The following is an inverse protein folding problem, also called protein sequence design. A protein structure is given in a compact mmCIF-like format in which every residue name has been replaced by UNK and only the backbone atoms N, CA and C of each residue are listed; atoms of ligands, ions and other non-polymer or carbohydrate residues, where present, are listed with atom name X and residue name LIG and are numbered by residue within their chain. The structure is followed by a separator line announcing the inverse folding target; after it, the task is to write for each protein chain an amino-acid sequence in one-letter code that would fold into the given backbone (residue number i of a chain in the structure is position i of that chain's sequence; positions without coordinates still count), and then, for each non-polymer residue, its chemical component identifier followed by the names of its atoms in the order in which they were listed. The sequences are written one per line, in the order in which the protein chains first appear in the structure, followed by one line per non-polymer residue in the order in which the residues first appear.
data_IF_181408126521
#
_entry.id   IF_181408126521
#
_cell.length_a   1.000
_cell.length_b   1.000
_cell.length_c   1.000
_cell.angle_alpha   90.00
_cell.angle_beta   90.00
_cell.angle_gamma   90.00
#
_symmetry.space_group_name_H-M   'P 1'
#
loop_
_entity.id
_entity.type
_entity.pdbx_description
1 polymer ?
#
# COMPACT_ATOMS: atom_id res chain seq x y z
N UNK A 1 -18.96 -19.28 32.56
CA UNK A 1 -19.44 -20.56 32.17
C UNK A 1 -18.53 -21.93 32.07
N UNK A 2 -18.63 -23.37 32.52
CA UNK A 2 -17.42 -24.56 32.74
C UNK A 2 -17.66 -25.46 31.53
N UNK A 3 -16.79 -25.85 31.40
CA UNK A 3 -16.79 -26.85 30.08
C UNK A 3 -15.74 -28.13 30.22
N UNK A 4 -16.44 -29.36 30.02
CA UNK A 4 -15.60 -30.49 30.49
C UNK A 4 -15.44 -30.76 28.68
N UNK A 5 -14.05 -31.35 28.61
CA UNK A 5 -13.86 -32.04 27.63
C UNK A 5 -12.61 -32.76 27.00
N UNK A 6 -12.45 -33.78 27.00
CA UNK A 6 -11.17 -35.02 27.37
C UNK A 6 -10.41 -34.74 29.12
N UNK A 7 -11.57 -35.00 29.98
CA UNK A 7 -10.60 -35.14 31.13
C UNK A 7 -10.15 -34.25 31.97
N UNK A 8 -10.27 -32.62 31.35
CA UNK A 8 -9.92 -31.40 31.56
C UNK A 8 -11.44 -30.79 31.68
N UNK A 9 -11.69 -29.58 32.90
CA UNK A 9 -11.82 -28.86 32.84
C UNK A 9 -11.71 -27.23 32.74
N UNK A 10 -12.47 -26.52 32.07
CA UNK A 10 -11.96 -25.65 31.72
C UNK A 10 -13.16 -24.22 32.24
N UNK A 11 -13.17 -22.94 33.06
CA UNK A 11 -13.88 -22.25 33.11
C UNK A 11 -13.88 -20.40 31.77
N UNK A 12 -14.65 -20.81 31.02
CA UNK A 12 -14.75 -19.40 30.13
C UNK A 12 -15.67 -18.17 31.03
N UNK A 13 -15.39 -17.27 31.17
CA UNK A 13 -15.93 -15.90 31.16
C UNK A 13 -16.39 -15.68 30.12
N UNK A 14 -18.22 -15.21 30.87
CA UNK A 14 -19.16 -15.10 30.09
C UNK A 14 -19.41 -13.52 29.27
N UNK A 15 -18.42 -13.20 29.03
CA UNK A 15 -18.13 -11.55 28.20
C UNK A 15 -17.64 -12.64 26.70
N UNK A 16 -16.88 -13.59 26.99
CA UNK A 16 -16.24 -14.06 25.43
C UNK A 16 -16.23 -15.04 25.06
N UNK A 17 -17.60 -15.55 25.59
CA UNK A 17 -18.06 -17.35 25.36
C UNK A 17 -18.07 -17.75 23.91
N UNK A 18 -17.83 -16.93 22.87
CA UNK A 18 -18.00 -17.03 21.30
C UNK A 18 -16.72 -17.53 21.28
N UNK A 19 -15.19 -16.80 21.41
CA UNK A 19 -14.11 -16.80 21.08
C UNK A 19 -13.57 -17.78 21.61
N UNK A 20 -14.13 -18.09 23.11
CA UNK A 20 -13.57 -19.14 23.81
C UNK A 20 -13.97 -20.82 23.71
N UNK A 21 -15.08 -20.96 23.28
CA UNK A 21 -16.16 -22.07 23.09
C UNK A 21 -15.72 -22.67 21.65
N UNK A 22 -14.86 -21.32 20.43
CA UNK A 22 -14.51 -21.52 19.32
C UNK A 22 -12.99 -22.57 19.28
N UNK A 23 -12.09 -22.12 20.41
CA UNK A 23 -11.34 -22.25 20.45
C UNK A 23 -10.74 -23.62 21.32
N UNK A 24 -11.81 -23.81 22.45
CA UNK A 24 -11.87 -25.56 22.79
C UNK A 24 -12.63 -26.45 22.17
N UNK A 25 -13.53 -26.18 21.49
CA UNK A 25 -13.93 -27.40 20.67
C UNK A 25 -14.16 -27.57 19.26
N UNK A 26 -12.78 -26.83 18.64
CA UNK A 26 -12.79 -27.05 16.84
C UNK A 26 -11.06 -27.20 16.43
N UNK A 27 -10.20 -27.23 17.22
CA UNK A 27 -9.05 -27.91 16.82
C UNK A 27 -8.84 -29.24 16.64
N UNK A 28 -9.37 -29.69 14.95
CA UNK A 28 -8.32 -30.93 14.57
C UNK A 28 -7.43 -30.71 13.50
N UNK A 29 -5.56 -30.62 13.38
CA UNK A 29 -5.42 -30.44 13.02
C UNK A 29 -5.21 -31.21 11.31
N UNK A 30 -5.17 -30.41 10.20
CA UNK A 30 -4.98 -31.12 8.63
C UNK A 30 -3.29 -30.50 8.79
N UNK A 31 -2.60 -31.13 8.55
CA UNK A 31 -0.94 -30.67 8.34
C UNK A 31 -0.99 -28.89 7.06
N UNK A 32 -0.21 -28.39 8.04
CA UNK A 32 -0.47 -26.69 7.63
C UNK A 32 0.16 -26.52 6.30
N UNK A 33 -0.60 -26.53 5.39
CA UNK A 33 -0.40 -25.68 4.55
C UNK A 33 -0.58 -24.00 4.83
N UNK A 34 -0.26 -23.66 5.39
CA UNK A 34 -0.08 -22.11 5.84
C UNK A 34 -0.60 -21.35 4.35
N UNK A 35 -1.79 -21.25 4.01
CA UNK A 35 -2.22 -20.61 2.91
C UNK A 35 -1.99 -18.73 3.62
N UNK A 36 -0.84 -18.58 2.63
CA UNK A 36 -0.69 -16.82 3.05
C UNK A 36 -2.19 -16.39 2.97
N UNK A 37 -2.62 -15.61 4.22
CA UNK A 37 -4.08 -15.05 4.59
C UNK A 37 -3.92 -13.54 4.34
N UNK A 38 -3.20 -13.18 2.98
CA UNK A 38 -3.24 -11.67 2.62
C UNK A 38 -4.31 -11.26 3.14
N UNK A 39 -5.78 -11.51 3.47
CA UNK A 39 -6.67 -10.82 3.80
C UNK A 39 -6.87 -10.21 5.62
N UNK A 40 -6.31 -11.45 5.77
CA UNK A 40 -6.23 -10.92 7.47
C UNK A 40 -5.13 -9.95 7.69
N UNK A 41 -4.02 -9.96 6.73
CA UNK A 41 -3.05 -8.79 7.30
C UNK A 41 -3.41 -7.29 6.59
N UNK A 42 -4.62 -7.53 5.48
CA UNK A 42 -5.29 -6.25 4.99
C UNK A 42 -6.29 -5.70 5.65
N UNK A 43 -6.98 -6.66 6.02
CA UNK A 43 -8.24 -6.09 7.60
C UNK A 43 -7.27 -5.40 8.64
N UNK A 44 -6.36 -6.27 9.08
CA UNK A 44 -5.22 -5.36 10.08
C UNK A 44 -4.60 -4.33 9.83
N UNK A 45 -4.32 -3.18 8.74
CA UNK A 45 -4.02 -2.53 7.96
C UNK A 45 -5.05 -1.38 7.88
N UNK A 46 -6.44 -2.08 7.36
CA UNK A 46 -7.51 -1.21 6.98
C UNK A 46 -7.77 -0.84 7.79
N UNK A 47 -8.45 -1.83 8.81
CA UNK A 47 -9.00 -1.90 10.11
C UNK A 47 -10.59 -1.46 9.51
N UNK A 48 -10.71 -0.08 10.47
CA UNK A 48 -12.08 0.73 10.12
C UNK A 48 -11.82 2.04 9.93
N UNK A 49 -10.63 2.13 9.21
CA UNK A 49 -10.05 3.54 8.76
C UNK A 49 -9.50 3.76 7.33
N UNK A 50 -9.77 2.50 6.44
CA UNK A 50 -9.30 2.75 5.50
C UNK A 50 -10.64 1.86 4.71
N UNK A 51 -10.24 1.59 2.96
CA UNK A 51 -10.81 0.88 1.91
C UNK A 51 -9.73 0.57 1.36
N UNK A 52 -9.91 -0.81 0.43
CA UNK A 52 -8.93 -0.64 -0.45
C UNK A 52 -9.62 -0.43 -1.65
N UNK A 53 -8.99 0.47 -2.48
CA UNK A 53 -8.99 1.42 -3.55
C UNK A 53 -8.84 0.49 -5.15
N UNK A 54 -7.53 -0.15 -4.90
CA UNK A 54 -7.18 -1.34 -5.88
C UNK A 54 -5.93 -2.64 -5.39
N UNK A 55 -6.27 -3.71 -5.33
CA UNK A 55 -5.67 -4.88 -5.20
C UNK A 55 -4.94 -5.55 -6.47
N UNK A 56 -3.51 -5.54 -6.92
CA UNK A 56 -3.14 -6.30 -7.99
C UNK A 56 -2.55 -7.20 -7.46
N UNK A 57 -2.44 -8.26 -8.12
CA UNK A 57 -1.62 -9.97 -7.81
C UNK A 57 -0.53 -9.70 -9.07
N UNK A 58 0.63 -9.51 -8.99
CA UNK A 58 1.57 -9.72 -9.61
C UNK A 58 3.00 -10.35 -9.42
N UNK A 59 4.01 -10.52 -10.41
CA UNK A 59 4.86 -11.33 -10.14
C UNK A 59 5.88 -10.06 -9.95
N UNK A 60 6.37 -9.80 -9.07
CA UNK A 60 7.47 -8.77 -9.06
C UNK A 60 8.88 -8.37 -9.28
N UNK A 61 9.27 -9.34 -9.27
CA UNK A 61 10.71 -10.48 -9.20
C UNK A 61 10.90 -10.92 -9.78
N UNK A 62 9.85 -11.59 -10.86
CA UNK A 62 10.14 -12.71 -11.64
C UNK A 62 10.18 -14.39 -11.41
N UNK A 63 10.12 -14.49 -9.54
CA UNK A 63 10.13 -15.95 -9.15
C UNK A 63 9.05 -16.69 -8.98
N UNK A 64 8.09 -16.40 -9.90
CA UNK A 64 6.70 -17.17 -10.73
C UNK A 64 5.93 -16.85 -9.36
N UNK A 65 6.12 -16.35 -7.82
CA UNK A 65 5.33 -16.19 -6.61
C UNK A 65 4.42 -14.87 -6.86
N UNK A 66 3.16 -14.99 -6.46
CA UNK A 66 2.08 -13.64 -6.90
C UNK A 66 2.56 -12.89 -5.54
N UNK A 67 2.84 -11.35 -5.66
CA UNK A 67 3.33 -10.36 -5.02
C UNK A 67 2.02 -9.99 -5.40
N UNK A 68 1.25 -8.54 -4.07
CA UNK A 68 0.40 -8.09 -4.31
C UNK A 68 0.61 -6.25 -4.13
N UNK A 69 0.08 -5.76 -4.78
CA UNK A 69 0.20 -4.17 -4.30
C UNK A 69 -1.06 -3.82 -3.81
N UNK A 70 -1.68 -3.28 -2.66
CA UNK A 70 -3.11 -3.08 -2.30
C UNK A 70 -2.50 -0.97 -2.17
N UNK A 71 -3.25 -0.39 -2.96
CA UNK A 71 -3.79 1.36 -2.39
C UNK A 71 -4.66 1.21 -1.82
N UNK A 72 -4.60 1.58 -0.48
CA UNK A 72 -5.81 2.12 0.11
C UNK A 72 -6.39 3.72 0.14
N UNK A 73 -7.76 3.72 0.37
CA UNK A 73 -8.10 5.30 0.49
C UNK A 73 -8.96 5.26 1.80
N UNK A 74 -8.81 6.25 2.45
CA UNK A 74 -9.52 6.77 3.64
C UNK A 74 -10.89 6.76 3.50
N UNK A 75 -11.81 6.04 5.08
CA UNK A 75 -12.67 6.55 4.78
C UNK A 75 -13.63 7.28 6.36
N UNK A 76 -12.21 8.08 6.97
CA UNK A 76 -12.72 8.92 7.93
C UNK A 76 -12.83 10.16 6.94
N UNK A 77 -13.86 11.00 8.16
CA UNK A 77 -14.02 12.15 7.43
C UNK A 77 -12.66 13.26 6.97
N UNK A 78 -12.84 13.45 5.82
CA UNK A 78 -11.22 14.05 5.32
C UNK A 78 -11.73 15.23 5.27
N UNK A 79 -10.76 15.87 6.11
CA UNK A 79 -11.14 17.49 6.46
C UNK A 79 -10.29 18.32 4.63
N UNK A 80 -11.09 19.14 4.17
CA UNK A 80 -10.76 19.84 3.32
C UNK A 80 -9.54 20.42 3.53
N UNK A 81 -9.12 21.48 5.21
CA UNK A 81 -8.32 22.36 5.30
C UNK A 81 -7.03 21.39 6.23
N UNK A 82 -7.42 20.16 6.16
CA UNK A 82 -6.02 19.17 7.29
C UNK A 82 -5.81 17.84 6.38
N UNK A 83 -4.69 18.51 5.12
CA UNK A 83 -4.37 17.31 4.78
C UNK A 83 -3.98 15.61 5.50
N UNK A 84 -3.32 16.01 6.77
CA UNK A 84 -3.21 14.29 7.46
C UNK A 84 -4.21 13.78 7.46
N UNK A 85 -5.56 14.17 7.41
CA UNK A 85 -6.68 13.50 7.84
C UNK A 85 -7.19 12.56 6.42
N UNK A 86 -6.09 12.69 5.22
CA UNK A 86 -6.32 12.30 4.06
C UNK A 86 -5.15 10.84 4.03
N UNK A 87 -4.22 10.95 4.52
CA UNK A 87 -3.02 10.20 4.44
C UNK A 87 -4.25 8.36 4.35
N UNK A 88 -3.81 7.41 3.17
CA UNK A 88 -3.90 6.35 3.08
C UNK A 88 -2.80 5.95 2.69
N UNK A 89 -2.76 4.22 3.13
CA UNK A 89 -1.39 3.51 2.93
C UNK A 89 -1.33 2.87 1.72
N UNK A 90 0.08 3.18 1.15
CA UNK A 90 0.30 2.02 -0.08
C UNK A 90 0.92 0.64 0.41
N UNK A 91 0.63 -1.00 0.39
CA UNK A 91 1.20 -1.37 0.79
C UNK A 91 1.28 -3.07 -0.38
N UNK A 92 3.26 -3.37 -0.42
CA UNK A 92 3.51 -4.26 -1.30
C UNK A 92 3.81 -5.35 -0.63
N UNK A 93 2.92 -6.52 -0.94
CA UNK A 93 3.26 -7.63 -0.32
C UNK A 93 3.93 -8.74 -0.89
N UNK A 94 5.74 -8.44 -0.79
CA UNK A 94 6.72 -9.60 -1.37
C UNK A 94 6.04 -10.91 -1.11
N UNK A 95 5.77 -12.08 -1.52
CA UNK A 95 5.58 -13.54 -1.15
C UNK A 95 6.47 -13.79 -1.21
N UNK A 96 7.57 -14.07 0.36
CA UNK A 96 8.27 -15.49 -0.16
C UNK A 96 8.05 -16.77 -0.18
N UNK A 97 7.81 -17.11 -1.33
CA UNK A 97 7.96 -18.89 -2.13
C UNK A 97 6.32 -19.51 -1.21
N UNK A 98 5.61 -18.77 -0.72
CA UNK A 98 4.30 -19.00 -0.18
C UNK A 98 4.39 -19.55 1.03
N UNK A 99 5.12 -18.89 1.97
CA UNK A 99 5.83 -18.85 3.57
C UNK A 99 5.21 -17.88 4.13
N UNK A 100 5.30 -16.50 3.88
CA UNK A 100 4.98 -15.29 4.35
C UNK A 100 5.09 -14.25 3.61
N UNK A 101 4.23 -13.04 3.82
CA UNK A 101 4.54 -11.82 2.82
C UNK A 101 6.14 -11.25 3.48
N UNK A 102 6.55 -10.31 2.80
CA UNK A 102 7.31 -9.56 3.41
C UNK A 102 6.49 -8.11 3.14
N UNK A 103 6.14 -7.61 4.10
CA UNK A 103 5.12 -6.27 3.82
C UNK A 103 6.21 -4.91 4.11
N UNK A 104 5.98 -4.23 2.63
CA UNK A 104 6.16 -2.95 2.80
C UNK A 104 5.18 -1.86 2.94
N UNK A 105 5.26 -0.61 3.60
CA UNK A 105 3.90 0.60 3.59
C UNK A 105 5.07 1.78 3.64
N UNK A 106 4.05 2.72 2.82
CA UNK A 106 4.35 4.10 2.69
C UNK A 106 3.23 4.75 2.35
N UNK A 107 3.20 5.87 3.02
CA UNK A 107 1.65 6.73 3.05
C UNK A 107 1.85 8.04 2.79
N UNK A 108 3.49 8.34 2.32
CA UNK A 108 3.51 9.70 1.81
C UNK A 108 3.35 9.63 -0.14
N UNK A 109 3.03 8.61 -0.56
CA UNK A 109 2.24 8.73 -1.98
C UNK A 109 1.59 9.73 -2.45
N UNK A 110 0.61 9.19 -2.03
CA UNK A 110 -0.97 9.76 -1.95
C UNK A 110 -1.89 9.29 -0.79
N UNK A 111 -2.48 10.48 -0.13
CA UNK A 111 -2.57 12.32 -0.87
C UNK A 111 -1.58 12.65 -0.36
N UNK A 112 -0.81 13.31 -1.25
CA UNK A 112 0.15 14.34 -1.02
C UNK A 112 -0.22 15.79 -0.48
N UNK A 113 -0.04 16.44 0.60
CA UNK A 113 -0.28 17.64 0.50
C UNK A 113 -0.60 18.61 -0.44
N UNK A 114 -0.28 18.41 -1.82
CA UNK A 114 -0.52 18.78 -2.76
C UNK A 114 -2.33 18.57 -3.46
N UNK A 115 -3.02 17.71 -2.25
CA UNK A 115 -4.23 17.27 -2.99
C UNK A 115 -4.51 16.09 -4.15
N UNK A 116 -3.62 15.40 -4.65
CA UNK A 116 -3.08 14.59 -5.24
C UNK A 116 -4.03 13.70 -5.14
N UNK A 117 -4.80 13.62 -6.10
CA UNK A 117 -6.31 11.89 -6.16
C UNK A 117 -5.10 10.64 -7.42
N UNK A 118 -5.56 9.60 -6.74
CA UNK A 118 -5.35 8.23 -6.91
C UNK A 118 -5.77 8.21 -8.39
N UNK A 119 -5.47 7.97 -9.50
CA UNK A 119 -5.73 7.62 -10.95
C UNK A 119 -5.92 5.78 -11.48
N UNK A 120 -4.76 5.52 -11.09
CA UNK A 120 -4.81 4.17 -11.77
C UNK A 120 -3.63 3.76 -10.71
N UNK A 121 -2.97 2.40 -10.46
CA UNK A 121 -1.84 1.68 -11.12
C UNK A 121 -1.44 0.98 -11.57
N UNK A 122 -0.50 0.94 -12.43
CA UNK A 122 0.10 0.24 -13.77
C UNK A 122 1.29 -0.34 -13.44
N UNK A 123 0.85 -1.66 -13.73
CA UNK A 123 2.38 -2.85 -13.33
C UNK A 123 2.80 -3.46 -14.80
N UNK A 124 4.26 -3.03 -15.04
CA UNK A 124 5.42 -3.76 -16.21
C UNK A 124 6.35 -4.29 -15.80
N UNK A 125 6.26 -5.63 -16.18
CA UNK A 125 7.36 -6.28 -15.49
C UNK A 125 7.70 -6.00 -14.08
N UNK A 126 9.06 -6.09 -13.85
CA UNK A 126 9.49 -5.32 -12.05
C UNK A 126 9.53 -3.79 -12.19
N UNK A 127 8.59 -3.13 -12.87
CA UNK A 127 8.06 -1.91 -12.59
C UNK A 127 6.69 -1.80 -12.18
N UNK A 128 6.59 -0.71 -11.35
CA UNK A 128 4.67 -0.38 -11.13
C UNK A 128 4.93 1.13 -11.00
N UNK A 129 3.43 1.76 -11.79
CA UNK A 129 3.67 3.10 -11.56
C UNK A 129 2.36 3.53 -10.79
N UNK A 130 2.37 4.36 -10.03
CA UNK A 130 0.92 5.14 -9.43
C UNK A 130 1.21 6.62 -10.54
N UNK A 131 -0.34 6.33 -11.22
CA UNK A 131 -0.57 7.57 -11.52
C UNK A 131 -1.23 8.07 -10.92
N UNK A 132 -1.24 9.41 -10.23
CA UNK A 132 -1.97 10.66 -9.54
C UNK A 132 -2.33 11.72 -10.31
N UNK A 133 -3.13 12.45 -9.80
CA UNK A 133 -4.93 13.48 -10.81
C UNK A 133 -4.28 14.71 -9.48
N UNK A 134 -4.93 15.83 -10.01
CA UNK A 134 -5.02 16.74 -9.17
C UNK A 134 -5.05 17.99 -9.85
N UNK A 135 -6.63 18.70 -9.59
CA UNK A 135 -7.05 19.84 -10.31
C UNK A 135 -7.54 20.87 -8.92
N UNK A 136 -6.54 22.39 -9.11
CA UNK A 136 -6.80 23.52 -8.58
C UNK A 136 -7.92 24.42 -9.32
N UNK A 137 -8.87 24.45 -8.70
CA UNK A 137 -10.27 25.17 -9.48
C UNK A 137 -9.17 26.83 -9.51
N UNK A 138 -9.83 27.05 -10.93
CA UNK A 138 -9.25 28.39 -11.83
C UNK A 138 -7.70 28.79 -11.40
N UNK A 139 -6.92 27.64 -11.52
CA UNK A 139 -5.70 27.51 -11.12
C UNK A 139 -4.60 26.69 -12.12
N UNK A 140 -4.87 25.44 -11.98
CA UNK A 140 -4.16 24.44 -13.04
C UNK A 140 -4.44 23.01 -12.62
N UNK A 141 -4.21 22.37 -13.88
CA UNK A 141 -4.37 20.32 -13.45
C UNK A 141 -3.17 20.00 -13.80
N UNK A 142 -2.77 18.57 -12.74
CA UNK A 142 -1.62 17.94 -12.86
C UNK A 142 -1.86 16.33 -13.05
N UNK A 143 -1.02 15.65 -13.45
CA UNK A 143 -0.74 14.43 -13.29
C UNK A 143 0.79 13.89 -12.99
N UNK A 144 0.73 13.28 -11.93
CA UNK A 144 1.99 12.36 -11.22
C UNK A 144 1.96 11.00 -11.66
N UNK A 145 3.28 10.83 -11.92
CA UNK A 145 3.98 9.76 -12.23
C UNK A 145 4.95 9.23 -11.79
N UNK A 146 4.66 8.67 -10.60
CA UNK A 146 5.73 7.87 -9.37
C UNK A 146 5.94 6.31 -9.58
N UNK A 147 7.36 5.80 -10.73
CA UNK A 147 7.47 4.73 -10.45
C UNK A 147 8.61 4.07 -9.94
N UNK A 148 8.33 2.75 -9.96
CA UNK A 148 8.98 2.23 -8.97
C UNK A 148 9.82 0.92 -9.65
N UNK A 149 10.64 0.44 -9.03
CA UNK A 149 11.44 -0.48 -9.65
C UNK A 149 11.92 -1.87 -8.72
N UNK A 150 11.63 -2.99 -8.87
CA UNK A 150 11.76 -4.09 -8.04
C UNK A 150 13.13 -4.78 -8.45
N UNK A 151 14.41 -4.87 -7.45
CA UNK A 151 15.42 -5.18 -7.97
C UNK A 151 15.21 -6.90 -7.42
N UNK A 152 15.22 -7.82 -8.44
CA UNK A 152 14.93 -9.56 -8.39
C UNK A 152 15.66 -10.01 -8.07
N UNK A 153 16.65 -9.55 -7.59
CA UNK A 153 18.11 -10.16 -6.77
C UNK A 153 17.43 -9.87 -5.16
N UNK A 154 17.80 -8.55 -4.75
CA UNK A 154 17.92 -8.29 -3.32
C UNK A 154 15.97 -8.04 -2.81
N UNK A 155 14.99 -8.48 -3.80
CA UNK A 155 13.65 -7.42 -3.58
C UNK A 155 13.67 -6.37 -3.42
N UNK A 156 14.61 -5.96 -3.37
CA UNK A 156 14.42 -4.08 -2.91
C UNK A 156 13.68 -3.73 -4.16
N UNK A 157 13.09 -2.51 -3.60
CA UNK A 157 12.12 -1.37 -4.09
C UNK A 157 12.40 -0.27 -4.06
N UNK A 158 12.94 0.45 -5.11
CA UNK A 158 13.43 2.10 -5.37
C UNK A 158 12.87 2.46 -6.40
N UNK A 159 12.82 4.14 -6.31
CA UNK A 159 12.29 4.92 -6.50
C UNK A 159 13.06 4.88 -8.55
N UNK A 160 11.77 4.58 -9.67
CA UNK A 160 13.39 4.52 -11.00
C UNK A 160 12.78 5.77 -11.86
N UNK A 161 11.92 6.81 -11.37
CA UNK A 161 11.26 7.44 -11.82
C UNK A 161 10.15 8.77 -11.90
N UNK A 162 10.06 9.56 -11.96
CA UNK A 162 9.48 10.59 -11.25
C UNK A 162 8.80 11.46 -12.58
N UNK A 163 7.92 11.66 -12.61
CA UNK A 163 7.11 12.96 -14.00
C UNK A 163 5.84 13.68 -12.91
N UNK A 164 5.90 14.58 -13.80
CA UNK A 164 5.04 15.67 -13.40
C UNK A 164 4.68 16.01 -14.78
N UNK A 165 3.37 16.90 -15.26
CA UNK A 165 3.24 17.30 -16.17
C UNK A 165 1.74 19.10 -15.48
N UNK A 166 1.95 19.71 -15.49
CA UNK A 166 1.02 20.88 -14.84
C UNK A 166 0.68 21.71 -15.98
N UNK A 167 -0.67 21.64 -16.28
CA UNK A 167 -1.36 22.61 -17.21
C UNK A 167 -2.15 23.43 -16.20
N UNK A 168 -1.24 24.86 -16.71
CA UNK A 168 -1.85 26.08 -16.06
C UNK A 168 -2.93 27.03 -16.86
N UNK A 169 -4.07 27.52 -16.41
CA UNK A 169 -5.23 28.10 -16.88
C UNK A 169 -5.08 29.51 -17.95
N UNK A 170 -3.78 29.89 -17.95
CA UNK A 170 -3.19 30.82 -18.92
C UNK A 170 -2.39 30.17 -19.94
N UNK A 171 -2.64 28.98 -20.04
CA UNK A 171 -2.15 28.05 -20.93
C UNK A 171 -1.00 27.82 -20.84
N UNK A 172 -0.06 27.83 -20.16
CA UNK A 172 1.40 27.36 -19.77
C UNK A 172 1.57 25.92 -19.87
N UNK A 173 2.61 25.29 -19.67
CA UNK A 173 2.94 23.86 -19.88
C UNK A 173 4.20 23.62 -18.69
N UNK A 174 4.02 22.81 -17.55
CA UNK A 174 5.26 22.88 -16.61
C UNK A 174 5.21 21.26 -16.99
N UNK A 175 6.61 20.96 -17.19
CA UNK A 175 7.03 18.96 -17.58
C UNK A 175 8.03 19.21 -16.49
N UNK A 176 8.29 17.96 -15.63
CA UNK A 176 9.28 17.68 -14.83
C UNK A 176 9.08 16.21 -14.94
N UNK A 177 10.81 16.10 -15.66
CA UNK A 177 10.78 14.15 -15.42
C UNK A 177 12.27 14.01 -14.95
N UNK A 178 12.29 13.32 -13.89
CA UNK A 178 13.78 12.71 -13.11
C UNK A 178 13.47 11.28 -13.06
N UNK A 179 14.84 10.96 -12.47
CA UNK A 179 15.25 9.95 -12.84
C UNK A 179 16.68 9.38 -11.57
N UNK A 180 16.88 8.16 -11.44
CA UNK A 180 17.89 7.58 -10.13
C UNK A 180 19.16 8.17 -10.38
N UNK A 181 19.66 8.92 -11.58
CA UNK A 181 20.49 9.99 -11.88
C UNK A 181 20.64 11.25 -11.10
N UNK A 182 19.12 11.93 -11.11
CA UNK A 182 18.92 13.39 -10.41
C UNK A 182 18.59 13.18 -9.17
N UNK A 183 17.83 12.25 -8.58
CA UNK A 183 18.04 12.22 -7.22
C UNK A 183 18.44 11.10 -6.46
N UNK A 184 19.23 10.17 -7.11
CA UNK A 184 19.95 9.15 -6.39
C UNK A 184 19.17 8.09 -6.03
N UNK A 185 19.54 7.46 -5.10
CA UNK A 185 18.21 6.29 -4.28
C UNK A 185 17.91 6.67 -3.64
N UNK A 186 16.28 6.35 -3.85
CA UNK A 186 15.17 6.33 -2.91
C UNK A 186 14.30 5.39 -2.69
N UNK A 187 14.28 4.74 -1.50
CA UNK A 187 13.61 3.66 -1.36
C UNK A 187 12.35 3.67 -0.71
N UNK A 188 11.43 2.71 -1.73
CA UNK A 188 9.78 2.52 -1.91
C UNK A 188 9.47 2.95 -0.11
N UNK A 189 9.77 2.58 0.77
CA UNK A 189 9.12 3.28 2.26
C UNK A 189 9.75 4.75 2.51
N UNK A 190 10.54 5.34 1.87
CA UNK A 190 11.07 6.80 2.78
C UNK A 190 10.57 7.48 1.28
N UNK A 191 10.24 7.16 0.13
CA UNK A 191 9.82 8.26 -0.60
C UNK A 191 8.61 8.99 -0.46
N UNK A 192 8.92 10.02 -0.71
CA UNK A 192 7.81 11.00 0.06
C UNK A 192 7.52 12.12 -1.17
N UNK A 193 6.11 12.66 -1.57
CA UNK A 193 5.76 13.43 -3.14
C UNK A 193 5.79 14.55 -2.76
N UNK A 194 5.33 14.77 -1.13
CA UNK A 194 6.24 15.98 -0.86
C UNK A 194 7.13 17.08 -1.01
N UNK A 195 8.42 16.51 -1.04
CA UNK A 195 9.88 16.63 -1.30
C UNK A 195 10.55 15.81 -2.48
N UNK A 196 10.17 15.11 -3.37
CA UNK A 196 10.78 14.51 -4.44
C UNK A 196 11.20 15.45 -5.72
N UNK A 197 9.86 16.85 -5.56
CA UNK A 197 10.33 17.82 -7.16
C UNK A 197 11.96 18.17 -6.40
N UNK A 198 11.93 18.87 -5.42
CA UNK A 198 13.25 19.39 -4.46
C UNK A 198 14.60 18.86 -5.01
N UNK A 199 14.24 17.32 -5.13
CA UNK A 199 15.47 16.35 -4.97
C UNK A 199 16.27 16.21 -6.88
N UNK A 200 14.89 16.82 -7.95
CA UNK A 200 15.58 16.73 -8.76
C UNK A 200 16.22 17.83 -9.51
N UNK A 201 17.43 16.75 -8.96
CA UNK A 201 18.79 18.15 -9.68
C UNK A 201 19.09 18.39 -11.10
N UNK A 202 19.20 18.84 -11.57
CA UNK A 202 19.18 18.95 -13.01
C UNK A 202 20.55 19.58 -13.09
#
# INVERSE_FOLDING_TARGET
MIFYKNGRYETLNLIDVKEGYTKFFKYKSPAAQTRLDAKHIIDSIAAKKYFVLEDIACDLNSDTFKDRIIVFGNNSYVSAQDPATKVAPIAIFMNDQNKKYNVLINENIYPSNFGDAFKRLVVKNNYFTFELLNEVPDQYASEKYITFKVNKTSNEIALSRYGENINWNDGNRTETLCSDKDFGTILFQTFDSNTIKAQCKK
#
